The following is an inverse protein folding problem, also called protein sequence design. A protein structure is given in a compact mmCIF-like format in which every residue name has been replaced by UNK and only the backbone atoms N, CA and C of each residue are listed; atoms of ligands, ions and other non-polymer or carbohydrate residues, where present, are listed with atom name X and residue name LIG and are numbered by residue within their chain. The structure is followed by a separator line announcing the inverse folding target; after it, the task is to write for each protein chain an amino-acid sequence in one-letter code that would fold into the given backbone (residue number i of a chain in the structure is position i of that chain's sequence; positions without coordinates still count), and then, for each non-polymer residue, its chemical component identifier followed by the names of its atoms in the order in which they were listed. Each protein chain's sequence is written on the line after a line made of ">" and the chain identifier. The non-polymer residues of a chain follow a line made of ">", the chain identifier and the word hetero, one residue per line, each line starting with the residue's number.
data_IF_332652370732
#
_entry.id   IF_332652370732
#
_cell.length_a   1.000
_cell.length_b   1.000
_cell.length_c   1.000
_cell.angle_alpha   90.00
_cell.angle_beta   90.00
_cell.angle_gamma   90.00
#
_symmetry.space_group_name_H-M   'P 1'
#
loop_
_entity.id
_entity.type
_entity.pdbx_description
1 polymer ?
#
# COMPACT_ATOMS: atom_id res chain seq x y z
N UNK A 1 -41.01 29.14 43.18
CA UNK A 1 -41.27 31.10 42.99
C UNK A 1 -40.32 31.30 42.67
N UNK A 2 -40.05 32.46 41.79
CA UNK A 2 -39.51 33.36 41.87
C UNK A 2 -37.68 33.12 41.33
N UNK A 3 -37.15 33.36 40.35
CA UNK A 3 -36.93 34.26 39.31
C UNK A 3 -35.97 35.57 39.24
N UNK A 4 -34.43 35.82 38.86
CA UNK A 4 -34.02 36.40 37.82
C UNK A 4 -32.66 36.36 38.03
N UNK A 5 -32.22 36.40 36.69
CA UNK A 5 -31.92 37.47 35.83
C UNK A 5 -29.95 37.90 35.79
N UNK A 6 -29.51 37.87 34.41
CA UNK A 6 -28.07 37.34 34.10
C UNK A 6 -27.40 39.07 34.91
N UNK A 7 -25.84 38.51 34.39
CA UNK A 7 -24.64 39.27 34.17
C UNK A 7 -24.50 40.94 34.56
N UNK A 8 -23.25 41.50 34.61
CA UNK A 8 -22.04 40.57 33.67
C UNK A 8 -20.88 41.07 34.32
N UNK A 9 -19.82 40.18 33.60
CA UNK A 9 -18.19 40.35 34.45
C UNK A 9 -17.36 42.09 34.50
N UNK A 10 -16.34 41.59 35.08
CA UNK A 10 -15.27 42.65 34.23
C UNK A 10 -13.39 42.00 34.13
N UNK A 11 -13.17 42.14 33.09
CA UNK A 11 -12.06 41.88 32.32
C UNK A 11 -10.92 41.72 33.29
N UNK A 12 -9.68 40.75 32.97
CA UNK A 12 -8.63 40.33 33.36
C UNK A 12 -7.53 41.31 31.75
N UNK A 13 -6.41 41.90 32.47
CA UNK A 13 -5.33 42.88 31.68
C UNK A 13 -4.46 41.53 30.59
N UNK A 14 -4.32 42.39 29.32
CA UNK A 14 -3.58 41.84 28.59
C UNK A 14 -2.17 42.52 28.29
N UNK A 15 -1.74 40.81 28.16
CA UNK A 15 -0.01 40.77 28.17
C UNK A 15 0.58 40.88 26.49
N UNK A 16 1.81 41.88 26.42
CA UNK A 16 2.28 42.23 25.36
C UNK A 16 3.42 41.73 25.14
N UNK A 17 2.92 40.52 23.83
CA UNK A 17 4.42 39.93 23.33
C UNK A 17 5.73 40.91 23.09
N UNK A 18 6.67 40.41 23.60
CA UNK A 18 7.91 41.22 22.93
C UNK A 18 8.32 40.62 22.05
N UNK A 19 9.01 41.27 20.72
CA UNK A 19 9.88 40.83 19.38
C UNK A 19 11.74 40.99 19.76
N UNK A 20 11.34 39.79 19.66
CA UNK A 20 12.88 39.06 19.62
C UNK A 20 13.50 39.77 17.91
N UNK A 21 14.02 40.46 17.60
CA UNK A 21 14.98 40.80 16.52
C UNK A 21 16.12 39.57 16.29
N UNK A 22 15.96 38.93 15.00
CA UNK A 22 17.80 38.70 14.35
C UNK A 22 17.32 38.88 13.10
N UNK A 23 18.32 39.47 12.93
CA UNK A 23 18.98 40.20 11.42
C UNK A 23 19.98 39.48 11.43
N UNK A 24 20.23 39.05 10.32
CA UNK A 24 21.65 38.40 9.36
C UNK A 24 20.83 38.87 7.65
N UNK A 25 21.72 39.41 7.27
CA UNK A 25 22.12 39.61 5.53
C UNK A 25 21.52 38.45 4.80
N UNK A 26 20.65 38.10 3.88
CA UNK A 26 20.73 39.18 2.88
C UNK A 26 21.77 38.25 0.97
N UNK A 27 21.36 38.03 0.63
CA UNK A 27 21.68 37.53 -0.96
C UNK A 27 19.96 38.08 -2.12
N UNK A 28 19.87 38.60 -2.86
CA UNK A 28 19.00 39.10 -3.61
C UNK A 28 19.49 38.33 -4.79
N UNK A 29 18.99 37.84 -5.64
CA UNK A 29 19.50 37.86 -6.83
C UNK A 29 17.77 37.71 -7.90
N UNK A 30 17.84 38.86 -8.69
CA UNK A 30 16.87 39.77 -8.96
C UNK A 30 16.14 38.57 -10.49
N UNK A 31 14.87 38.24 -10.92
CA UNK A 31 14.11 38.38 -12.12
C UNK A 31 14.39 39.15 -12.64
N UNK A 32 15.23 38.43 -13.87
CA UNK A 32 14.83 39.66 -15.92
C UNK A 32 14.32 38.71 -16.84
N UNK A 33 13.36 38.45 -17.55
CA UNK A 33 12.76 38.48 -18.56
C UNK A 33 12.73 39.43 -19.75
N UNK A 34 13.89 39.00 -21.13
CA UNK A 34 13.35 39.42 -21.72
C UNK A 34 14.11 38.52 -22.92
N UNK A 35 13.35 38.39 -24.30
CA UNK A 35 13.34 37.83 -25.40
C UNK A 35 14.12 37.44 -26.30
N UNK A 36 13.86 36.64 -27.22
CA UNK A 36 14.46 36.72 -28.94
C UNK A 36 16.32 37.00 -29.83
N UNK A 37 16.02 35.95 -30.51
CA UNK A 37 16.98 35.63 -31.57
C UNK A 37 18.54 35.70 -31.70
N UNK A 38 18.71 34.46 -32.68
CA UNK A 38 19.76 34.64 -33.50
C UNK A 38 21.20 33.90 -34.11
N UNK A 39 21.38 32.88 -34.33
CA UNK A 39 21.65 31.86 -35.39
C UNK A 39 23.64 33.01 -35.17
N UNK A 40 23.96 31.13 -35.21
CA UNK A 40 25.05 30.89 -36.17
C UNK A 40 24.94 29.52 -36.69
N UNK A 41 24.85 29.06 -38.16
CA UNK A 41 25.16 27.74 -38.51
C UNK A 41 26.70 27.41 -38.87
N UNK A 42 26.29 25.99 -38.98
CA UNK A 42 27.54 25.61 -39.77
C UNK A 42 27.02 23.97 -39.41
N UNK A 43 26.77 23.29 -40.00
CA UNK A 43 26.51 22.87 -41.64
C UNK A 43 27.30 21.35 -41.77
N UNK A 44 26.35 20.07 -41.97
CA UNK A 44 26.56 19.48 -43.18
C UNK A 44 26.14 17.84 -43.76
N UNK A 45 25.14 18.51 -44.80
CA UNK A 45 25.16 17.44 -46.20
C UNK A 45 24.29 16.07 -45.91
N UNK A 46 22.99 16.18 -46.44
CA UNK A 46 21.83 14.67 -46.41
C UNK A 46 22.60 13.90 -47.74
N UNK A 47 22.39 12.57 -47.31
CA UNK A 47 22.10 11.67 -47.81
C UNK A 47 21.05 10.71 -47.84
N UNK A 48 20.18 10.34 -48.32
CA UNK A 48 18.96 9.91 -48.16
C UNK A 48 19.47 7.65 -49.11
N UNK A 49 19.13 7.08 -48.55
CA UNK A 49 19.26 6.00 -49.51
C UNK A 49 18.39 5.29 -48.36
N UNK A 50 17.30 4.09 -48.94
CA UNK A 50 16.71 3.18 -49.29
C UNK A 50 17.03 1.90 -48.92
N UNK A 51 16.85 0.60 -48.01
CA UNK A 51 17.49 -0.50 -48.30
C UNK A 51 16.49 -1.04 -47.18
N UNK A 52 15.56 -2.06 -47.64
CA UNK A 52 15.49 -3.54 -47.87
C UNK A 52 15.79 -4.16 -47.13
N UNK A 53 15.00 -4.89 -46.31
CA UNK A 53 15.47 -6.07 -45.60
C UNK A 53 15.32 -7.38 -46.38
N UNK A 54 15.89 -8.43 -47.24
CA UNK A 54 15.59 -9.46 -47.26
C UNK A 54 14.43 -10.74 -46.85
N UNK A 55 13.91 -11.19 -47.24
CA UNK A 55 13.19 -12.34 -46.69
C UNK A 55 14.20 -13.62 -47.14
N UNK A 56 14.78 -14.07 -46.51
CA UNK A 56 15.38 -15.34 -46.68
C UNK A 56 14.37 -16.14 -46.69
N UNK A 57 14.34 -17.24 -47.77
CA UNK A 57 13.33 -18.30 -47.89
C UNK A 57 13.40 -19.58 -46.77
N UNK A 58 12.46 -20.01 -46.53
CA UNK A 58 12.26 -21.26 -46.18
C UNK A 58 10.81 -22.20 -46.83
N UNK A 59 11.41 -22.73 -47.29
CA UNK A 59 10.38 -23.80 -48.30
C UNK A 59 9.76 -25.38 -47.96
N UNK A 60 8.63 -25.29 -47.72
CA UNK A 60 8.04 -27.08 -47.60
C UNK A 60 7.12 -26.77 -46.36
N UNK A 61 5.88 -26.86 -46.26
CA UNK A 61 5.18 -28.28 -47.07
C UNK A 61 3.58 -27.82 -46.71
N UNK A 62 2.93 -27.69 -47.76
CA UNK A 62 1.89 -27.06 -47.96
C UNK A 62 1.03 -28.57 -48.15
N UNK A 63 -0.28 -28.94 -47.36
CA UNK A 63 -1.38 -29.56 -47.72
C UNK A 63 -2.81 -29.08 -47.49
N UNK A 64 -3.27 -29.08 -48.29
CA UNK A 64 -4.27 -28.44 -48.46
C UNK A 64 -5.39 -29.42 -48.22
N UNK A 65 -7.18 -29.08 -47.99
CA UNK A 65 -8.00 -29.81 -47.42
C UNK A 65 -8.75 -30.67 -48.12
N UNK A 66 -9.45 -32.09 -47.58
CA UNK A 66 -10.57 -32.52 -48.91
C UNK A 66 -12.00 -32.43 -47.86
N UNK A 67 -12.74 -32.11 -48.59
CA UNK A 67 -13.95 -32.03 -48.32
C UNK A 67 -14.36 -33.34 -49.50
N UNK A 68 -15.76 -34.21 -48.23
CA UNK A 68 -16.48 -34.85 -48.25
C UNK A 68 -18.08 -34.47 -47.51
N UNK A 69 -19.05 -34.72 -48.47
CA UNK A 69 -20.57 -33.97 -47.98
C UNK A 69 -20.74 -35.39 -47.62
N UNK A 70 -21.97 -35.54 -46.78
CA UNK A 70 -22.51 -37.02 -46.37
C UNK A 70 -23.55 -36.23 -45.32
N UNK A 71 -24.82 -36.55 -45.52
CA UNK A 71 -26.01 -36.33 -44.43
C UNK A 71 -26.22 -37.68 -44.14
N UNK A 72 -27.43 -37.35 -43.18
CA UNK A 72 -28.42 -38.93 -42.11
C UNK A 72 -27.92 -38.81 -41.31
N UNK A 73 -28.37 -38.47 -39.65
CA UNK A 73 -29.83 -38.88 -39.74
C UNK A 73 -29.83 -40.17 -38.38
N UNK A 74 -29.96 -39.62 -37.39
CA UNK A 74 -29.93 -40.99 -36.43
C UNK A 74 -29.51 -41.02 -35.31
N UNK A 75 -31.03 -40.39 -33.94
CA UNK A 75 -30.72 -40.41 -32.52
C UNK A 75 -29.64 -41.68 -32.39
N UNK A 76 -29.19 -41.23 -31.23
CA UNK A 76 -28.82 -42.32 -30.55
C UNK A 76 -28.61 -41.76 -28.89
N UNK A 77 -29.27 -42.26 -28.00
CA UNK A 77 -29.75 -42.43 -26.34
C UNK A 77 -28.48 -43.14 -26.50
N UNK A 78 -27.99 -42.70 -25.28
CA UNK A 78 -26.67 -43.46 -24.34
C UNK A 78 -26.72 -43.12 -23.00
N UNK A 79 -28.00 -44.07 -22.52
CA UNK A 79 -28.08 -43.99 -20.76
C UNK A 79 -26.82 -45.13 -20.20
N UNK A 80 -25.59 -44.75 -19.39
CA UNK A 80 -25.47 -45.97 -18.64
C UNK A 80 -24.70 -45.10 -17.87
N UNK A 81 -23.74 -45.07 -16.52
CA UNK A 81 -24.47 -45.58 -15.29
C UNK A 81 -23.37 -45.70 -14.23
N UNK A 82 -23.61 -44.97 -13.00
CA UNK A 82 -23.13 -44.22 -11.94
C UNK A 82 -21.64 -45.45 -11.50
N UNK A 83 -20.77 -45.36 -11.52
CA UNK A 83 -19.77 -46.39 -11.17
C UNK A 83 -19.25 -45.12 -9.59
N UNK A 84 -19.77 -45.61 -8.39
CA UNK A 84 -19.07 -44.74 -6.93
C UNK A 84 -17.88 -45.70 -7.22
N UNK A 85 -16.61 -44.58 -7.31
CA UNK A 85 -15.44 -45.17 -6.64
C UNK A 85 -15.28 -44.55 -5.37
N UNK A 86 -15.46 -45.30 -4.50
CA UNK A 86 -15.56 -44.46 -2.96
C UNK A 86 -13.59 -45.09 -2.61
N UNK A 87 -12.93 -43.70 -3.05
CA UNK A 87 -11.62 -43.53 -2.44
C UNK A 87 -11.55 -42.85 -1.22
N UNK A 88 -10.91 -43.08 -0.36
CA UNK A 88 -10.76 -42.05 0.77
C UNK A 88 -10.17 -40.94 0.87
N UNK A 89 -10.71 -40.35 0.30
CA UNK A 89 -10.21 -38.43 0.35
C UNK A 89 -10.81 -37.93 1.73
N UNK A 90 -10.23 -37.78 1.88
CA UNK A 90 -10.52 -36.87 3.63
C UNK A 90 -11.92 -35.56 2.79
N UNK A 91 -13.15 -35.43 3.25
CA UNK A 91 -13.91 -34.81 2.72
C UNK A 91 -13.41 -33.20 2.21
N UNK A 92 -13.75 -33.04 0.85
CA UNK A 92 -12.71 -31.50 0.17
C UNK A 92 -13.82 -30.65 0.93
N UNK A 93 -14.09 -29.48 1.70
CA UNK A 93 -14.80 -28.74 2.60
C UNK A 93 -15.47 -28.01 1.17
N UNK A 94 -17.16 -28.31 1.55
CA UNK A 94 -18.03 -27.83 0.12
C UNK A 94 -18.02 -26.46 -0.21
N UNK A 95 -17.77 -26.14 -1.35
CA UNK A 95 -17.50 -25.16 -2.32
C UNK A 95 -18.22 -24.03 -1.15
N UNK A 96 -19.23 -23.89 -0.85
CA UNK A 96 -19.67 -23.27 0.19
C UNK A 96 -18.99 -22.53 1.45
N UNK A 97 -18.81 -23.82 2.11
CA UNK A 97 -17.33 -23.64 3.49
C UNK A 97 -16.16 -23.11 2.98
N UNK A 98 -15.79 -23.39 2.01
CA UNK A 98 -14.34 -22.02 1.81
C UNK A 98 -14.62 -20.95 1.49
N UNK A 99 -16.25 -20.80 0.35
CA UNK A 99 -16.42 -19.16 0.05
C UNK A 99 -16.30 -18.41 1.54
N UNK A 100 -17.25 -19.00 2.53
CA UNK A 100 -17.60 -18.47 3.16
C UNK A 100 -16.36 -18.28 4.43
N UNK A 101 -15.42 -18.93 4.88
CA UNK A 101 -14.41 -18.77 5.42
C UNK A 101 -13.36 -17.77 4.64
N UNK A 102 -13.48 -17.84 3.32
CA UNK A 102 -12.72 -16.78 2.68
C UNK A 102 -13.60 -15.82 3.05
N UNK A 103 -14.72 -15.24 3.08
CA UNK A 103 -15.18 -13.98 3.53
C UNK A 103 -14.99 -13.64 4.59
N UNK A 104 -15.13 -15.01 5.56
CA UNK A 104 -14.57 -14.09 7.04
C UNK A 104 -13.04 -14.07 7.44
N UNK A 105 -12.33 -14.71 6.32
CA UNK A 105 -10.79 -13.90 6.16
C UNK A 105 -11.23 -12.25 6.03
N UNK A 106 -11.46 -12.04 4.75
CA UNK A 106 -11.61 -10.71 4.45
C UNK A 106 -12.43 -9.85 5.57
N UNK A 107 -13.57 -10.47 5.93
CA UNK A 107 -14.13 -9.36 7.17
C UNK A 107 -13.06 -9.19 8.39
N UNK A 108 -12.45 -10.26 8.91
CA UNK A 108 -11.32 -10.10 9.90
C UNK A 108 -10.27 -9.12 9.75
N UNK A 109 -10.08 -9.21 8.08
CA UNK A 109 -8.79 -8.15 7.43
C UNK A 109 -8.86 -6.99 7.37
N UNK A 110 -10.50 -6.58 7.31
CA UNK A 110 -10.85 -5.26 7.15
C UNK A 110 -11.01 -4.73 8.68
N UNK A 111 -11.85 -5.84 9.75
CA UNK A 111 -12.09 -5.20 10.76
C UNK A 111 -10.86 -5.05 11.90
N UNK A 112 -10.00 -5.73 11.60
CA UNK A 112 -8.27 -5.44 12.22
C UNK A 112 -7.72 -4.46 11.85
N UNK A 113 -7.99 -4.38 10.15
CA UNK A 113 -7.43 -3.01 9.41
C UNK A 113 -8.22 -1.77 10.38
N UNK A 114 -9.16 -1.43 10.35
CA UNK A 114 -9.78 -0.62 10.89
C UNK A 114 -9.84 -0.03 12.54
N UNK A 115 -9.42 -1.11 13.17
CA UNK A 115 -9.24 -0.97 14.58
C UNK A 115 -7.58 -0.83 14.69
N UNK A 116 -6.64 -1.11 13.90
CA UNK A 116 -5.17 -0.73 13.86
C UNK A 116 -5.18 0.96 13.43
N UNK A 117 -6.18 1.55 12.33
CA UNK A 117 -6.06 2.82 11.92
C UNK A 117 -6.49 3.83 13.23
N UNK A 118 -7.91 3.29 13.52
CA UNK A 118 -8.37 4.10 14.32
C UNK A 118 -7.59 4.27 15.56
N UNK A 119 -7.01 3.23 16.39
CA UNK A 119 -6.24 3.12 17.33
C UNK A 119 -5.14 3.52 17.54
N UNK A 120 -4.01 3.59 16.35
CA UNK A 120 -3.29 4.35 15.81
C UNK A 120 -3.31 5.72 15.79
N UNK A 121 -4.12 6.60 15.17
CA UNK A 121 -4.33 7.78 15.31
C UNK A 121 -4.36 8.41 16.60
N UNK A 122 -4.96 7.53 17.38
CA UNK A 122 -5.29 8.10 18.49
C UNK A 122 -4.25 8.12 19.39
N UNK A 123 -3.45 6.81 19.25
CA UNK A 123 -2.12 6.79 19.77
C UNK A 123 -1.31 8.06 20.01
N UNK A 124 -1.09 8.45 18.61
CA UNK A 124 -0.41 9.59 17.43
C UNK A 124 -0.67 11.09 17.78
N UNK A 125 -2.17 10.86 18.18
CA UNK A 125 -2.33 12.73 18.62
C UNK A 125 -1.95 12.29 20.33
N UNK A 126 -1.82 11.65 21.13
CA UNK A 126 -1.00 11.48 22.17
C UNK A 126 0.32 12.01 22.35
N UNK A 127 0.55 10.93 21.87
CA UNK A 127 2.66 10.30 21.89
C UNK A 127 2.99 10.61 20.28
N UNK A 128 3.10 11.86 19.92
CA UNK A 128 3.44 12.19 18.51
C UNK A 128 5.04 11.75 18.52
N UNK A 129 4.82 10.17 18.45
CA UNK A 129 6.72 9.71 18.06
C UNK A 129 6.26 8.58 17.05
N UNK A 130 6.11 8.86 16.08
CA UNK A 130 5.53 8.05 15.02
C UNK A 130 6.83 6.75 14.77
N UNK A 131 8.87 6.99 14.93
CA UNK A 131 9.17 6.01 14.85
C UNK A 131 9.21 5.15 15.71
N UNK A 132 8.90 5.76 17.27
CA UNK A 132 9.05 5.02 18.46
C UNK A 132 7.61 4.10 17.99
N UNK A 133 6.41 4.78 17.70
CA UNK A 133 5.36 3.67 17.75
C UNK A 133 5.50 2.52 16.36
N UNK A 134 5.58 3.04 15.60
CA UNK A 134 6.29 2.10 14.47
C UNK A 134 7.29 1.08 15.04
N UNK A 135 8.34 1.26 15.89
CA UNK A 135 9.10 0.00 16.25
C UNK A 135 8.80 -0.68 17.19
N UNK A 136 7.84 -0.03 17.95
CA UNK A 136 6.84 -0.93 18.79
C UNK A 136 5.74 -1.94 18.46
N UNK A 137 5.68 -1.35 17.12
CA UNK A 137 4.47 -2.33 16.19
C UNK A 137 5.51 -3.70 15.57
N UNK A 138 6.74 -3.02 15.08
CA UNK A 138 7.37 -4.52 14.47
C UNK A 138 8.00 -5.03 15.54
N UNK A 139 7.85 -4.35 16.90
CA UNK A 139 8.55 -5.04 18.37
C UNK A 139 7.60 -6.28 18.56
N UNK A 140 6.49 -5.72 18.95
CA UNK A 140 5.22 -6.67 18.99
C UNK A 140 5.01 -8.31 17.49
N UNK A 141 5.30 -7.23 17.08
CA UNK A 141 4.94 -8.50 15.51
C UNK A 141 6.12 -9.31 15.48
N UNK A 142 7.31 -9.27 15.99
CA UNK A 142 8.19 -10.07 16.45
C UNK A 142 8.01 -10.58 16.99
N UNK A 143 7.45 -10.85 18.52
CA UNK A 143 7.27 -11.31 19.57
C UNK A 143 6.28 -12.08 19.18
N UNK A 144 5.06 -11.97 18.62
CA UNK A 144 4.16 -12.81 18.08
C UNK A 144 4.71 -13.87 16.80
N UNK A 145 5.73 -13.11 16.29
CA UNK A 145 6.58 -14.37 15.22
C UNK A 145 7.17 -15.86 16.25
N UNK A 146 7.99 -14.90 17.04
CA UNK A 146 8.90 -15.71 17.99
C UNK A 146 8.11 -16.95 18.17
N UNK A 147 6.64 -16.54 19.05
CA UNK A 147 5.94 -17.09 19.71
C UNK A 147 5.52 -18.27 18.70
N UNK A 148 4.75 -17.96 17.78
CA UNK A 148 4.49 -18.89 16.51
C UNK A 148 5.40 -19.51 16.52
N UNK A 149 6.58 -19.34 16.17
CA UNK A 149 7.68 -20.63 16.00
C UNK A 149 8.37 -21.01 16.86
N UNK A 150 8.48 -20.72 17.82
CA UNK A 150 8.76 -21.84 19.34
C UNK A 150 7.40 -22.75 19.78
N UNK A 151 6.22 -22.31 19.57
CA UNK A 151 5.03 -23.37 19.53
C UNK A 151 4.52 -24.29 18.53
N UNK A 152 5.70 -23.89 17.54
CA UNK A 152 5.70 -24.81 15.86
C UNK A 152 4.10 -25.04 15.26
N UNK A 153 3.58 -23.59 16.00
CA UNK A 153 2.23 -23.07 14.80
C UNK A 153 2.13 -23.06 13.38
N UNK A 154 3.51 -22.81 13.61
CA UNK A 154 4.22 -22.85 11.58
C UNK A 154 5.42 -22.76 11.48
N UNK A 155 6.07 -23.40 10.53
CA UNK A 155 7.23 -24.25 9.96
C UNK A 155 8.39 -23.17 10.10
N UNK A 156 9.61 -23.03 11.11
CA UNK A 156 10.24 -22.25 11.21
C UNK A 156 11.16 -22.46 9.85
N UNK A 157 11.66 -21.10 8.94
CA UNK A 157 11.93 -21.23 8.01
C UNK A 157 13.53 -21.27 7.89
N UNK A 158 14.34 -21.88 7.65
CA UNK A 158 15.89 -22.45 7.23
C UNK A 158 16.41 -20.98 6.13
N UNK A 159 16.73 -20.10 7.13
CA UNK A 159 17.54 -19.02 6.46
C UNK A 159 18.86 -18.56 6.07
N UNK A 160 19.47 -19.03 5.10
CA UNK A 160 21.20 -18.80 4.86
C UNK A 160 20.58 -17.40 5.52
N UNK A 161 22.43 -17.31 5.59
CA UNK A 161 22.80 -15.50 5.19
C UNK A 161 23.06 -15.01 4.23
N UNK A 162 22.84 -16.12 3.26
CA UNK A 162 22.97 -15.04 1.66
C UNK A 162 21.55 -14.83 1.20
N UNK A 163 20.70 -15.55 1.88
CA UNK A 163 19.09 -15.09 1.89
C UNK A 163 18.89 -13.95 2.55
N UNK A 164 19.41 -14.29 3.97
CA UNK A 164 19.12 -12.70 4.37
C UNK A 164 19.37 -10.87 3.91
N UNK A 165 20.75 -11.57 3.22
CA UNK A 165 21.25 -9.87 2.50
C UNK A 165 20.49 -9.85 1.65
N UNK A 166 20.07 -10.68 0.79
CA UNK A 166 18.69 -10.60 -0.14
C UNK A 166 17.18 -9.60 0.07
N UNK A 167 16.89 -10.35 1.10
CA UNK A 167 15.49 -9.85 2.11
C UNK A 167 16.22 -8.07 2.27
N UNK A 168 17.17 -8.02 2.81
CA UNK A 168 17.64 -6.72 3.16
C UNK A 168 17.20 -5.75 2.55
N UNK A 169 17.10 -5.37 1.30
CA UNK A 169 16.91 -4.42 0.77
C UNK A 169 14.94 -4.19 1.17
N UNK A 170 14.38 -5.30 0.84
CA UNK A 170 13.02 -5.98 0.40
C UNK A 170 12.50 -4.97 2.44
N UNK A 171 13.05 -5.76 3.50
CA UNK A 171 13.09 -5.21 4.57
C UNK A 171 13.31 -3.60 5.16
N UNK A 172 13.93 -3.13 4.41
CA UNK A 172 14.26 -1.62 4.28
C UNK A 172 13.36 -0.89 3.89
N UNK A 173 12.84 -1.14 2.86
CA UNK A 173 11.63 -0.03 1.98
C UNK A 173 10.38 -0.88 2.86
N UNK A 174 10.01 -2.01 3.16
CA UNK A 174 9.11 -2.27 3.75
C UNK A 174 8.80 -1.43 5.14
N UNK A 175 9.95 -1.49 5.83
CA UNK A 175 10.26 -0.51 7.14
C UNK A 175 9.79 0.58 6.77
N UNK A 176 10.06 1.66 6.07
CA UNK A 176 10.15 2.68 5.78
C UNK A 176 8.95 3.48 4.91
N UNK A 177 8.26 2.20 4.01
CA UNK A 177 6.65 2.50 3.90
C UNK A 177 5.47 2.14 5.15
N UNK A 178 5.96 1.67 6.04
CA UNK A 178 5.16 1.59 7.39
C UNK A 178 5.86 2.65 7.97
N UNK A 179 6.36 3.00 8.26
CA UNK A 179 6.99 4.26 9.12
C UNK A 179 6.63 5.81 8.40
N UNK A 180 6.95 6.22 7.09
CA UNK A 180 6.05 7.09 6.40
C UNK A 180 4.70 7.19 6.36
N UNK A 181 3.52 6.14 6.57
CA UNK A 181 2.21 5.64 6.60
C UNK A 181 2.01 6.20 8.09
N UNK A 182 2.49 5.87 9.01
CA UNK A 182 2.84 6.20 10.70
C UNK A 182 2.77 8.16 10.61
N UNK A 183 4.04 8.16 10.02
CA UNK A 183 4.11 9.67 9.96
C UNK A 183 3.01 10.32 9.35
N UNK A 184 2.69 9.67 8.12
CA UNK A 184 1.50 10.64 7.78
C UNK A 184 0.41 10.97 8.51
N UNK A 185 -0.23 9.27 9.22
CA UNK A 185 -0.89 9.01 10.23
C UNK A 185 -1.08 10.49 11.27
N UNK A 186 -0.05 10.47 12.03
CA UNK A 186 0.43 11.40 13.42
C UNK A 186 0.14 13.19 12.83
N UNK A 187 -0.09 13.54 11.42
CA UNK A 187 -0.08 14.79 10.74
C UNK A 187 -1.49 14.80 10.31
N UNK A 188 -2.02 14.45 9.09
CA UNK A 188 -3.17 14.04 9.06
C UNK A 188 -4.40 13.21 9.23
N UNK A 189 -5.87 13.63 8.74
CA UNK A 189 -6.25 12.77 8.95
C UNK A 189 -6.64 11.32 8.52
N UNK A 190 -7.18 10.29 9.16
CA UNK A 190 -6.91 8.91 8.77
C UNK A 190 -7.05 8.59 6.83
N UNK A 191 -8.63 9.04 7.01
CA UNK A 191 -8.95 9.24 5.62
C UNK A 191 -8.06 9.65 4.18
N UNK A 192 -7.76 10.78 4.67
CA UNK A 192 -6.83 11.47 4.20
C UNK A 192 -5.78 10.91 3.37
N UNK A 193 -5.07 10.20 4.81
CA UNK A 193 -3.69 9.42 4.34
C UNK A 193 -4.01 8.23 3.48
N UNK A 194 -5.41 7.52 3.51
CA UNK A 194 -5.89 6.67 2.76
C UNK A 194 -6.31 6.71 1.12
N UNK A 195 -6.78 8.00 1.05
CA UNK A 195 -6.99 9.12 -0.18
C UNK A 195 -5.86 8.93 -1.19
N UNK A 196 -5.00 9.63 0.08
CA UNK A 196 -3.45 10.34 -0.76
C UNK A 196 -2.67 8.38 -1.15
N UNK A 197 -2.86 7.87 -0.22
CA UNK A 197 -2.30 6.04 -0.55
C UNK A 197 -2.77 5.70 -1.87
N UNK A 198 -3.74 6.23 -2.43
CA UNK A 198 -4.88 5.52 -3.47
C UNK A 198 -4.15 5.54 -4.72
N UNK A 199 -2.94 6.23 -4.74
CA UNK A 199 -2.00 6.80 -5.89
C UNK A 199 -0.92 5.69 -5.86
N UNK A 200 -0.80 4.25 -5.35
CA UNK A 200 -0.05 3.33 -5.58
C UNK A 200 0.10 2.60 -6.98
N UNK A 201 -1.04 2.68 -7.60
CA UNK A 201 -0.95 2.26 -8.99
C UNK A 201 0.22 2.92 -9.95
N UNK A 202 0.24 4.58 -9.61
CA UNK A 202 0.57 5.66 -10.68
C UNK A 202 2.35 4.88 -10.06
N UNK A 203 2.54 4.53 -8.78
CA UNK A 203 4.06 4.53 -8.86
C UNK A 203 4.46 3.22 -8.85
N UNK A 204 3.50 2.28 -8.92
CA UNK A 204 3.61 0.73 -9.41
C UNK A 204 3.67 0.93 -10.66
N UNK A 205 2.94 1.34 -11.87
CA UNK A 205 3.36 1.66 -13.23
C UNK A 205 5.08 2.62 -13.36
N UNK A 206 5.06 3.55 -12.81
CA UNK A 206 6.63 4.50 -12.86
C UNK A 206 7.45 2.87 -12.37
N UNK A 207 7.78 2.70 -11.26
CA UNK A 207 8.71 1.85 -11.03
C UNK A 207 8.95 0.47 -11.78
N UNK A 208 7.87 -0.07 -12.36
CA UNK A 208 7.58 -1.13 -12.98
C UNK A 208 8.32 -1.17 -14.60
N UNK A 209 8.07 0.59 -15.07
CA UNK A 209 8.34 0.99 -16.30
C UNK A 209 9.55 1.03 -16.41
N UNK A 210 10.89 1.63 -15.18
CA UNK A 210 12.04 2.18 -14.71
C UNK A 210 12.72 0.90 -15.02
N UNK A 211 12.38 -0.23 -13.82
CA UNK A 211 13.17 -0.85 -13.21
C UNK A 211 13.27 -2.21 -13.88
N UNK A 212 11.82 -2.79 -14.57
CA UNK A 212 11.42 -4.40 -15.23
C UNK A 212 11.77 -3.81 -16.67
N UNK A 213 11.46 -2.93 -17.22
CA UNK A 213 11.44 -2.02 -18.33
C UNK A 213 9.72 -2.73 -19.05
N UNK A 214 8.72 -2.80 -18.12
CA UNK A 214 7.33 -3.46 -18.95
C UNK A 214 6.68 -1.70 -19.40
N UNK A 215 6.71 -1.15 -20.31
CA UNK A 215 5.97 -0.09 -20.62
C UNK A 215 4.21 -0.08 -20.09
N UNK A 216 3.86 0.48 -19.76
CA UNK A 216 2.32 0.39 -19.72
C UNK A 216 1.54 0.55 -20.68
N UNK A 217 0.63 -0.06 -21.17
CA UNK A 217 -0.16 0.35 -22.30
C UNK A 217 -0.98 1.88 -21.84
N UNK A 218 -1.48 2.19 -23.03
CA UNK A 218 -2.42 3.67 -23.23
C UNK A 218 -3.24 3.34 -22.05
N UNK A 219 -4.32 2.14 -21.98
CA UNK A 219 -5.44 2.19 -21.14
C UNK A 219 -5.00 1.93 -19.90
N UNK A 220 -3.85 1.40 -19.17
CA UNK A 220 -3.27 1.80 -17.87
C UNK A 220 -2.85 3.21 -17.38
N UNK A 221 -2.22 4.04 -18.61
CA UNK A 221 -2.23 5.64 -18.59
C UNK A 221 -3.14 5.98 -18.36
N UNK A 222 -4.35 5.83 -19.23
CA UNK A 222 -5.50 6.93 -18.93
C UNK A 222 -6.44 6.16 -17.67
N UNK A 223 -6.12 5.04 -17.05
CA UNK A 223 -7.03 4.88 -15.73
C UNK A 223 -6.31 5.43 -14.41
N UNK A 224 -4.60 5.93 -15.09
CA UNK A 224 -3.58 6.75 -13.35
C UNK A 224 -4.71 8.34 -13.94
N UNK A 225 -5.40 9.00 -14.71
CA UNK A 225 -5.57 9.80 -14.59
C UNK A 225 -6.60 10.19 -13.70
N UNK A 226 -7.84 9.43 -13.16
CA UNK A 226 -8.36 9.55 -12.54
C UNK A 226 -7.91 9.60 -11.13
N UNK A 227 -6.97 9.14 -11.01
CA UNK A 227 -6.56 8.49 -9.29
C UNK A 227 -5.83 9.48 -8.94
N UNK A 228 -4.97 10.42 -10.26
CA UNK A 228 -4.03 11.50 -10.01
C UNK A 228 -4.82 12.63 -9.82
N UNK A 229 -5.68 12.52 -10.79
CA UNK A 229 -6.94 14.05 -10.72
C UNK A 229 -7.64 13.70 -8.84
N UNK A 230 -8.25 12.92 -8.76
CA UNK A 230 -9.49 12.17 -7.71
C UNK A 230 -8.24 12.78 -6.73
N UNK A 231 -6.98 12.49 -6.50
CA UNK A 231 -6.30 12.91 -4.85
C UNK A 231 -5.77 14.08 -5.11
N UNK A 232 -5.20 14.69 -6.06
CA UNK A 232 -5.42 16.62 -6.31
C UNK A 232 -6.35 17.00 -5.93
N UNK A 233 -7.45 16.43 -6.15
CA UNK A 233 -8.49 17.32 -5.93
C UNK A 233 -9.35 17.15 -4.17
N UNK A 234 -8.90 16.13 -3.82
CA UNK A 234 -9.12 15.57 -2.28
C UNK A 234 -8.36 16.29 -1.45
N UNK A 235 -6.97 16.66 -1.91
CA UNK A 235 -5.47 17.13 -1.07
C UNK A 235 -6.38 18.38 -1.22
N UNK A 236 -6.39 19.22 -2.33
CA UNK A 236 -6.65 20.56 -2.49
C UNK A 236 -8.44 20.89 -1.37
N UNK A 237 -8.84 20.43 -0.89
CA UNK A 237 -10.04 20.37 -0.16
C UNK A 237 -9.76 19.38 1.05
N UNK A 238 -8.84 18.95 2.10
CA UNK A 238 -8.57 19.04 2.58
C UNK A 238 -8.45 19.67 3.94
N UNK A 239 -8.98 19.38 4.88
CA UNK A 239 -9.25 20.34 5.91
C UNK A 239 -8.00 20.15 7.13
N UNK A 240 -7.76 18.92 7.13
CA UNK A 240 -6.23 18.51 8.05
C UNK A 240 -5.05 18.53 7.20
N UNK A 241 -5.18 18.99 5.94
CA UNK A 241 -4.02 18.93 4.77
C UNK A 241 -2.50 19.65 5.64
N UNK A 242 -1.29 19.04 5.74
CA UNK A 242 -0.27 19.14 6.35
C UNK A 242 0.62 18.95 5.27
N UNK A 243 1.63 19.34 4.78
CA UNK A 243 2.74 18.83 3.34
C UNK A 243 3.56 17.99 3.81
N UNK A 244 3.97 17.79 5.22
CA UNK A 244 4.43 16.51 5.93
C UNK A 244 3.98 15.42 5.77
N UNK A 245 2.73 15.80 6.22
CA UNK A 245 1.43 14.12 6.21
C UNK A 245 1.70 13.62 5.02
N UNK A 246 0.90 14.89 4.23
CA UNK A 246 1.01 14.36 2.51
C UNK A 246 2.33 13.46 1.62
N UNK A 247 3.28 14.48 1.93
CA UNK A 247 4.48 13.95 1.32
C UNK A 247 5.04 12.46 2.49
N UNK A 248 4.62 12.44 3.28
CA UNK A 248 5.23 10.91 4.26
C UNK A 248 4.01 10.02 3.40
N UNK A 249 2.79 10.35 3.45
CA UNK A 249 1.60 9.18 2.48
C UNK A 249 2.37 8.84 1.16
N UNK A 250 3.12 9.99 0.06
CA UNK A 250 3.46 9.41 -1.02
C UNK A 250 4.92 8.91 -1.10
N UNK A 251 5.73 9.15 -0.30
CA UNK A 251 6.67 8.54 -0.17
C UNK A 251 6.47 6.90 0.50
N UNK A 252 5.48 6.53 1.26
CA UNK A 252 5.10 5.32 1.68
C UNK A 252 4.62 4.92 0.87
N UNK A 253 4.08 5.47 -0.74
CA UNK A 253 3.92 4.72 -1.73
C UNK A 253 4.87 4.32 -2.48
N UNK A 254 5.82 4.98 -2.81
CA UNK A 254 6.96 4.81 -3.29
C UNK A 254 7.72 3.99 -3.15
N UNK A 255 7.97 3.25 -1.41
CA UNK A 255 8.88 2.59 -0.92
C UNK A 255 7.79 1.37 -0.96
N UNK A 256 6.46 1.34 -0.90
CA UNK A 256 5.45 -0.05 -0.57
C UNK A 256 5.77 -0.54 -1.94
N UNK A 257 5.12 0.41 -3.31
CA UNK A 257 5.87 -0.39 -4.65
C UNK A 257 7.19 -0.19 -5.18
N UNK A 258 7.85 0.28 -4.78
CA UNK A 258 9.81 -0.82 -4.50
C UNK A 258 9.70 -1.85 -4.15
N UNK A 259 8.80 -2.30 -3.35
CA UNK A 259 8.89 -3.53 -2.20
C UNK A 259 8.53 -4.74 -3.15
N UNK A 260 6.99 -4.12 -4.22
CA UNK A 260 6.53 -5.21 -4.71
C UNK A 260 7.59 -5.12 -5.95
N UNK A 261 7.94 -4.35 -6.67
CA UNK A 261 8.99 -4.57 -7.68
C UNK A 261 10.06 -5.13 -7.49
N UNK A 262 10.93 -5.00 -6.46
CA UNK A 262 12.00 -5.58 -5.75
C UNK A 262 11.76 -6.89 -5.70
N UNK A 263 10.84 -7.09 -4.98
CA UNK A 263 10.49 -8.52 -4.92
C UNK A 263 10.00 -9.47 -5.57
N UNK A 264 9.80 -8.93 -7.12
CA UNK A 264 9.67 -9.54 -8.87
C UNK A 264 11.30 -9.93 -8.83
N UNK A 265 11.96 -8.96 -8.95
CA UNK A 265 13.24 -8.91 -9.40
C UNK A 265 14.07 -10.06 -8.88
N UNK A 266 13.79 -9.69 -7.07
CA UNK A 266 15.18 -10.64 -6.12
C UNK A 266 14.39 -11.92 -5.65
N UNK A 267 13.25 -12.07 -6.13
CA UNK A 267 12.87 -13.76 -5.66
C UNK A 267 12.32 -14.20 -6.89
N UNK A 268 12.28 -13.27 -8.44
CA UNK A 268 12.13 -14.30 -9.49
C UNK A 268 13.39 -15.35 -9.69
N UNK A 269 14.76 -14.99 -9.51
CA UNK A 269 15.76 -15.79 -9.27
C UNK A 269 16.42 -16.90 -8.86
N UNK A 270 15.50 -17.25 -7.81
CA UNK A 270 16.18 -18.25 -6.41
C UNK A 270 15.33 -19.78 -6.54
N UNK A 271 15.66 -20.84 -6.30
CA UNK A 271 15.22 -22.20 -6.45
C UNK A 271 14.74 -22.37 -4.99
N UNK A 272 15.06 -21.72 -3.89
CA UNK A 272 14.18 -21.92 -2.43
C UNK A 272 13.62 -20.74 -2.38
N UNK A 273 12.63 -20.33 -2.83
CA UNK A 273 11.52 -19.24 -2.45
C UNK A 273 11.10 -19.82 -1.02
N UNK A 274 11.24 -18.62 -0.04
CA UNK A 274 10.56 -19.25 1.07
C UNK A 274 8.97 -18.53 0.63
N UNK A 275 8.15 -19.36 1.58
CA UNK A 275 6.69 -19.26 1.24
C UNK A 275 6.22 -17.60 2.05
N UNK A 276 5.21 -16.71 1.33
CA UNK A 276 5.01 -15.74 1.72
C UNK A 276 4.72 -15.24 3.51
N UNK A 277 4.69 -16.26 4.33
CA UNK A 277 4.31 -16.07 5.35
C UNK A 277 5.67 -15.96 6.32
N UNK A 278 6.59 -16.74 6.01
CA UNK A 278 7.85 -16.88 6.58
C UNK A 278 8.60 -16.00 6.25
N UNK A 279 8.81 -15.12 4.44
CA UNK A 279 9.52 -13.99 4.23
C UNK A 279 8.84 -13.23 4.83
N UNK A 280 7.33 -12.93 5.07
CA UNK A 280 7.16 -11.71 5.75
C UNK A 280 7.50 -11.99 7.22
N UNK A 281 7.22 -12.46 7.84
CA UNK A 281 7.86 -12.96 9.39
C UNK A 281 9.20 -12.27 9.27
N UNK A 282 10.41 -13.01 8.27
CA UNK A 282 11.66 -12.66 8.55
C UNK A 282 11.91 -11.02 7.90
N UNK A 283 11.07 -10.41 7.14
CA UNK A 283 10.59 -9.30 6.92
C UNK A 283 10.25 -8.56 8.32
N UNK A 284 9.45 -8.86 8.75
CA UNK A 284 9.12 -8.02 10.00
C UNK A 284 10.00 -8.11 11.01
N UNK A 285 10.70 -8.84 11.37
CA UNK A 285 12.20 -8.87 12.26
C UNK A 285 12.81 -8.47 11.85
N UNK A 286 13.66 -8.30 10.50
CA UNK A 286 14.70 -7.36 10.05
C UNK A 286 14.00 -5.58 10.18
N UNK A 287 12.46 -5.65 10.15
CA UNK A 287 12.10 -4.37 10.39
C UNK A 287 12.21 -3.83 11.50
N UNK A 288 12.07 -4.61 12.54
CA UNK A 288 12.78 -4.17 14.06
C UNK A 288 13.97 -4.08 13.89
N UNK A 289 14.93 -4.64 14.08
CA UNK A 289 16.41 -4.08 13.78
C UNK A 289 16.89 -3.51 13.52
N UNK A 290 16.27 -2.86 12.38
CA UNK A 290 16.64 -1.60 11.69
C UNK A 290 16.08 -0.40 12.21
N UNK A 291 15.30 -0.39 12.61
CA UNK A 291 13.99 0.57 12.98
C UNK A 291 14.50 0.96 14.39
N UNK A 292 14.23 -0.10 15.88
CA UNK A 292 14.39 0.14 16.91
C UNK A 292 15.80 1.02 17.20
N UNK A 293 16.97 1.09 16.46
CA UNK A 293 18.38 2.28 16.95
C UNK A 293 17.58 3.61 16.08
N UNK A 294 17.31 3.26 15.17
CA UNK A 294 16.70 4.76 14.75
C UNK A 294 15.47 5.36 15.70
N UNK A 295 14.53 4.62 16.05
CA UNK A 295 14.14 5.37 17.66
C UNK A 295 14.14 5.70 18.15
N UNK A 296 15.66 5.13 18.63
CA UNK A 296 16.44 5.29 19.93
C UNK A 296 16.94 6.38 19.94
N UNK A 297 17.78 6.67 18.59
CA UNK A 297 18.67 7.73 18.34
C UNK A 297 18.02 9.12 18.30
N UNK A 298 16.63 9.12 17.42
CA UNK A 298 16.06 10.10 16.56
C UNK A 298 14.77 10.96 17.89
N UNK A 299 14.52 9.75 18.44
CA UNK A 299 13.17 10.35 19.21
C UNK A 299 13.69 9.88 20.58
N UNK A 300 14.35 9.21 21.22
CA UNK A 300 15.01 9.32 22.41
C UNK A 300 14.04 7.97 23.06
N UNK A 301 14.68 7.90 24.41
CA UNK A 301 13.93 6.41 25.28
C UNK A 301 12.54 7.25 26.04
N UNK A 302 11.36 7.65 25.40
CA UNK A 302 10.15 8.03 25.55
C UNK A 302 9.22 7.01 25.66
N UNK A 303 9.27 6.52 25.71
CA UNK A 303 8.10 5.31 25.79
C UNK A 303 8.10 4.37 27.22
N UNK A 304 8.39 5.32 28.21
CA UNK A 304 8.45 5.26 29.57
C UNK A 304 7.73 5.55 30.26
N UNK A 305 7.36 5.08 31.29
CA UNK A 305 6.54 5.56 32.86
C UNK A 305 6.61 6.90 32.66
N UNK A 306 7.84 7.29 33.45
CA UNK A 306 8.14 8.35 33.54
C UNK A 306 7.80 9.75 32.91
N UNK A 307 8.42 9.32 31.94
CA UNK A 307 8.24 10.12 30.60
C UNK A 307 6.51 10.79 30.21
N UNK A 308 5.98 9.59 30.21
CA UNK A 308 4.23 9.61 30.50
C UNK A 308 3.79 10.22 31.17
N UNK A 309 4.45 9.79 32.54
CA UNK A 309 3.51 10.84 33.65
C UNK A 309 4.16 12.15 33.23
N UNK A 310 5.74 12.30 33.45
CA UNK A 310 6.04 13.64 33.36
C UNK A 310 5.22 14.63 31.96
N UNK A 311 4.84 13.89 31.03
CA UNK A 311 4.18 14.97 30.10
C UNK A 311 2.56 14.61 30.32
N UNK A 312 1.95 14.37 31.70
CA UNK A 312 0.77 14.04 31.77
C UNK A 312 -0.44 13.23 31.19
N UNK A 313 0.21 12.13 30.64
CA UNK A 313 -0.26 11.14 29.88
C UNK A 313 -0.64 10.03 30.55
N UNK A 314 -1.80 9.67 30.35
CA UNK A 314 -2.25 8.73 30.93
C UNK A 314 -1.85 6.98 30.27
N UNK A 315 -0.83 6.94 31.04
CA UNK A 315 0.38 5.52 30.84
C UNK A 315 -0.60 3.88 30.53
N UNK A 316 -1.65 3.90 31.40
CA UNK A 316 -2.56 2.64 30.75
C UNK A 316 -3.24 2.74 29.56
N UNK A 317 -3.45 3.57 28.87
CA UNK A 317 -4.20 3.80 28.04
C UNK A 317 -2.94 3.84 26.77
N UNK A 318 -2.19 4.37 26.91
CA UNK A 318 -0.97 4.53 26.11
C UNK A 318 -0.64 3.31 25.85
N UNK A 319 -0.31 2.57 26.51
CA UNK A 319 0.23 0.90 26.73
C UNK A 319 -0.44 0.22 26.23
N UNK A 320 -1.82 -0.13 26.26
CA UNK A 320 -3.13 -1.24 26.11
C UNK A 320 -3.36 -0.45 24.74
N UNK A 321 -3.19 0.89 24.14
CA UNK A 321 -3.87 1.08 23.11
C UNK A 321 -2.92 1.11 22.24
N UNK A 322 -1.64 1.25 22.39
CA UNK A 322 -0.55 0.49 21.54
C UNK A 322 -0.10 -0.35 21.67
N UNK A 323 -0.48 -1.64 22.64
CA UNK A 323 -0.27 -3.23 22.53
C UNK A 323 -1.41 -3.64 21.22
N UNK A 324 -2.83 -3.20 21.94
CA UNK A 324 -4.02 -3.57 20.83
C UNK A 324 -3.49 -3.01 19.13
N UNK A 325 -3.20 -2.06 19.19
CA UNK A 325 -2.87 -1.58 17.50
C UNK A 325 -2.01 -2.20 16.99
N UNK A 326 -0.33 -2.55 17.99
CA UNK A 326 0.42 -3.53 17.17
C UNK A 326 0.30 -5.30 16.64
N UNK A 327 -0.73 -5.38 17.87
CA UNK A 327 -0.82 -6.95 17.63
C UNK A 327 -2.35 -6.52 16.32
N UNK A 328 -3.11 -5.58 16.00
CA UNK A 328 -4.08 -5.32 15.37
C UNK A 328 -2.50 -5.33 13.14
N UNK A 329 -1.91 -4.77 14.13
CA UNK A 329 -0.94 -4.30 12.92
C UNK A 329 -0.60 -5.65 12.57
N UNK A 330 0.17 -6.13 13.30
CA UNK A 330 0.73 -8.05 12.32
C UNK A 330 -0.43 -8.60 12.41
N UNK A 331 -1.41 -8.86 12.81
CA UNK A 331 -2.86 -10.01 12.56
C UNK A 331 -2.92 -9.56 11.26
N UNK A 332 -3.22 -8.22 10.64
CA UNK A 332 -4.28 -7.82 9.55
C UNK A 332 -3.15 -8.20 8.55
N UNK A 333 -1.86 -8.16 8.36
CA UNK A 333 -0.99 -8.07 7.31
C UNK A 333 -0.89 -9.48 7.24
N UNK A 334 -0.53 -10.38 8.56
CA UNK A 334 -0.72 -11.91 8.05
C UNK A 334 -2.26 -11.84 7.46
N UNK A 335 -3.31 -11.85 8.36
CA UNK A 335 -4.35 -12.31 7.22
C UNK A 335 -4.42 -12.30 6.32
N UNK A 336 -4.13 -10.53 5.41
CA UNK A 336 -3.36 -10.45 4.21
C UNK A 336 -2.75 -11.20 3.44
N UNK A 337 -1.41 -11.90 3.63
CA UNK A 337 -0.91 -12.49 3.25
C UNK A 337 -1.93 -14.30 3.01
N UNK A 338 -2.15 -14.52 4.06
CA UNK A 338 -3.11 -15.87 3.90
C UNK A 338 -4.28 -15.79 3.13
N UNK A 339 -5.06 -14.59 2.81
CA UNK A 339 -5.74 -14.76 1.78
C UNK A 339 -5.14 -14.51 0.55
N UNK A 340 -3.97 -13.93 0.19
CA UNK A 340 -3.40 -13.61 -1.72
C UNK A 340 -2.88 -14.89 -1.58
N UNK A 341 -2.23 -16.20 -0.74
CA UNK A 341 -2.17 -17.58 -1.08
C UNK A 341 -3.67 -18.46 -1.33
N UNK A 342 -4.91 -17.89 -1.30
CA UNK A 342 -6.23 -18.41 -1.51
C UNK A 342 -7.18 -18.01 -2.79
N UNK A 343 -6.54 -16.71 -2.93
CA UNK A 343 -6.99 -16.08 -4.21
C UNK A 343 -5.98 -15.77 -5.26
N UNK A 344 -7.03 -15.22 -6.36
CA UNK A 344 -5.91 -14.22 -7.62
C UNK A 344 -5.49 -13.17 -6.68
N UNK A 345 -3.81 -12.46 -7.49
CA UNK A 345 -3.82 -11.41 -7.38
C UNK A 345 -4.53 -10.57 -7.53
N UNK A 346 -5.57 -10.73 -8.63
CA UNK A 346 -6.41 -9.58 -9.12
C UNK A 346 -7.35 -9.49 -7.98
N UNK A 347 -7.80 -10.38 -7.43
CA UNK A 347 -9.04 -10.90 -6.36
C UNK A 347 -8.53 -9.91 -5.10
N UNK A 348 -6.94 -9.57 -4.73
CA UNK A 348 -6.36 -9.60 -3.61
C UNK A 348 -6.48 -7.70 -3.73
N UNK A 349 -6.03 -7.36 -4.86
CA UNK A 349 -6.49 -6.03 -5.21
C UNK A 349 -7.33 -5.14 -5.06
N UNK A 350 -8.27 -5.90 -5.62
CA UNK A 350 -9.52 -5.40 -5.44
C UNK A 350 -9.62 -5.79 -4.30
N UNK A 351 -9.51 -6.66 -3.27
CA UNK A 351 -9.94 -6.62 -1.89
C UNK A 351 -9.34 -5.74 -0.74
N UNK A 352 -7.68 -4.73 -1.38
CA UNK A 352 -7.40 -3.77 -0.69
C UNK A 352 -7.94 -2.78 -1.36
N UNK A 353 -8.08 -2.01 -2.63
CA UNK A 353 -9.70 -1.07 -2.67
C UNK A 353 -11.03 -1.25 -1.93
N UNK A 354 -11.47 -1.98 -1.45
CA UNK A 354 -12.29 -2.16 -0.85
C UNK A 354 -12.43 -1.55 1.04
N UNK A 355 -10.59 -2.39 1.27
CA UNK A 355 -10.44 -2.00 2.34
C UNK A 355 -10.43 -0.75 2.51
N UNK A 356 -9.70 0.20 1.87
CA UNK A 356 -9.22 1.03 1.65
C UNK A 356 -10.64 2.32 1.64
N UNK A 357 -11.56 1.58 1.13
CA UNK A 357 -13.12 2.39 1.04
C UNK A 357 -13.50 2.28 2.91
N UNK A 358 -13.34 1.14 3.31
CA UNK A 358 -13.85 1.14 5.22
C UNK A 358 -13.23 1.51 6.23
N UNK A 359 -11.34 1.87 5.55
CA UNK A 359 -10.81 2.12 6.55
C UNK A 359 -11.23 4.08 6.65
N UNK A 360 -11.53 4.54 5.16
CA UNK A 360 -11.50 5.80 5.05
C UNK A 360 -13.36 5.85 6.02
N UNK A 361 -14.55 5.23 5.45
CA UNK A 361 -15.85 5.52 6.33
C UNK A 361 -15.42 5.47 7.28
N UNK A 362 -14.91 4.24 7.90
CA UNK A 362 -15.27 4.13 9.43
C UNK A 362 -14.29 5.67 10.13
N UNK A 363 -13.35 5.55 9.51
CA UNK A 363 -12.65 6.76 10.20
C UNK A 363 -13.21 8.02 10.41
N UNK A 364 -13.70 8.62 9.26
CA UNK A 364 -14.84 9.73 8.97
C UNK A 364 -15.40 9.72 10.50
N UNK A 365 -16.49 8.38 10.57
CA UNK A 365 -17.74 8.07 11.08
C UNK A 365 -17.20 8.56 12.61
N UNK A 366 -16.06 7.82 12.74
CA UNK A 366 -15.14 7.22 13.85
C UNK A 366 -14.62 9.03 14.78
N UNK A 367 -13.90 9.30 14.15
CA UNK A 367 -13.40 10.81 14.36
C UNK A 367 -14.35 12.14 14.22
N UNK A 368 -15.76 11.94 13.47
CA UNK A 368 -16.20 12.98 12.91
C UNK A 368 -15.52 14.29 12.07
N UNK A 369 -14.69 13.78 11.36
CA UNK A 369 -13.75 14.70 10.99
C UNK A 369 -14.66 15.28 9.89
N UNK A 370 -14.92 16.83 9.17
CA UNK A 370 -15.17 17.47 8.78
C UNK A 370 -14.70 17.26 7.13
N UNK A 371 -15.65 16.83 6.22
CA UNK A 371 -15.54 16.12 4.94
C UNK A 371 -16.21 17.33 3.95
N UNK A 372 -15.27 17.83 3.00
CA UNK A 372 -16.58 18.50 2.58
C UNK A 372 -16.80 18.11 0.94
N UNK A 373 -17.87 18.09 0.31
CA UNK A 373 -18.70 17.37 -0.88
C UNK A 373 -17.25 17.01 -1.47
N UNK A 374 -16.48 18.44 -2.01
CA UNK A 374 -15.59 18.07 -3.26
C UNK A 374 -14.32 17.46 -2.74
N UNK A 375 -13.72 17.16 -1.27
CA UNK A 375 -12.82 16.07 -0.72
C UNK A 375 -13.42 14.60 -1.15
N UNK A 376 -14.78 14.29 -0.29
CA UNK A 376 -15.31 13.39 -0.88
C UNK A 376 -16.01 13.18 -2.54
N UNK A 377 -15.87 13.98 -3.37
CA UNK A 377 -15.83 13.56 -4.63
C UNK A 377 -14.28 13.29 -5.17
N UNK A 378 -13.96 14.09 -4.95
CA UNK A 378 -11.81 13.51 -5.09
C UNK A 378 -12.20 12.24 -4.86
N UNK A 379 -11.63 11.63 -3.82
CA UNK A 379 -11.97 10.48 -3.18
C UNK A 379 -12.66 9.71 -3.80
N UNK A 380 -13.75 9.37 -4.24
CA UNK A 380 -14.21 8.85 -4.71
C UNK A 380 -13.63 8.81 -6.47
N UNK A 381 -13.65 9.44 -7.12
CA UNK A 381 -13.01 9.62 -8.13
C UNK A 381 -11.19 9.27 -8.41
N UNK A 382 -10.92 8.81 -6.64
CA UNK A 382 -9.54 8.22 -7.02
C UNK A 382 -9.63 6.81 -6.62
N UNK A 383 -10.58 6.31 -5.82
CA UNK A 383 -11.00 4.71 -5.88
C UNK A 383 -11.51 4.34 -6.49
N UNK A 384 -12.43 5.30 -7.85
CA UNK A 384 -13.08 4.09 -9.06
C UNK A 384 -11.52 4.15 -9.73
N UNK A 385 -11.23 5.23 -9.62
CA UNK A 385 -9.75 5.09 -10.95
C UNK A 385 -8.92 3.52 -10.72
N UNK A 386 -8.81 3.45 -8.86
CA UNK A 386 -7.80 2.52 -8.91
C UNK A 386 -8.49 0.78 -8.78
N UNK A 387 -10.09 0.96 -8.90
CA UNK A 387 -11.07 -0.02 -9.68
C UNK A 387 -10.50 -0.62 -10.82
N UNK A 388 -10.79 0.56 -12.09
CA UNK A 388 -10.58 0.62 -13.39
C UNK A 388 -9.18 0.31 -13.61
N UNK A 389 -8.03 0.77 -12.69
CA UNK A 389 -6.54 0.21 -12.87
C UNK A 389 -6.50 -1.52 -12.75
N UNK A 390 -7.16 -1.31 -12.14
CA UNK A 390 -7.14 -3.29 -11.18
C UNK A 390 -7.51 -3.85 -12.27
N UNK A 391 -8.60 -3.72 -13.43
CA UNK A 391 -9.27 -3.89 -14.36
C UNK A 391 -8.71 -4.25 -15.53
N UNK A 392 -8.14 -2.75 -16.23
CA UNK A 392 -7.56 -2.80 -16.99
C UNK A 392 -5.90 -3.57 -16.66
N UNK A 393 -5.19 -3.65 -16.12
CA UNK A 393 -4.68 -4.44 -15.44
C UNK A 393 -4.44 -5.99 -15.93
N UNK A 394 -5.94 -6.63 -15.31
CA UNK A 394 -5.96 -8.04 -15.33
C UNK A 394 -6.11 -8.49 -16.67
N UNK A 395 -6.43 -7.26 -17.90
CA UNK A 395 -6.94 -8.16 -18.95
C UNK A 395 -5.32 -8.00 -19.70
N UNK A 396 -3.97 -7.21 -19.64
CA UNK A 396 -3.11 -7.95 -20.03
C UNK A 396 -2.68 -9.32 -20.30
N UNK A 397 -2.82 -9.82 -21.52
CA UNK A 397 -2.24 -11.36 -21.36
C UNK A 397 -0.78 -11.30 -20.96
N UNK A 398 -0.74 -12.42 -20.32
CA UNK A 398 0.92 -12.69 -19.91
C UNK A 398 1.90 -13.00 -21.13
N UNK A 399 2.71 -12.57 -21.27
CA UNK A 399 3.68 -12.58 -23.04
C UNK A 399 3.79 -14.55 -22.05
N UNK A 400 3.43 -15.28 -23.34
CA UNK A 400 4.02 -17.25 -22.92
C UNK A 400 5.24 -16.80 -23.04
N UNK A 401 5.84 -17.33 -21.78
CA UNK A 401 7.24 -17.60 -22.27
C UNK A 401 7.61 -18.85 -22.91
N UNK A 402 8.65 -17.96 -24.29
CA UNK A 402 8.90 -18.97 -25.42
C UNK A 402 9.91 -19.38 -24.59
#
# INVERSE_FOLDING_TARGET
>A
MRSSVLSPSPTTPLLKPRRILNRISGVRIDAISQSSSSSKDFDLSHHSLSVRSSYSRFNGFVSKPVLITGAEGGDFVARATSVSESDGEAPKPSSLVQTLQLGLMFGLWYILNIYFNINNKQVLKVYPFPITVTAVQFAVGTLLIMFMWTLNLYKRPKVSGAQLVAILPLAVVHTLGNLFTNMSLGKVAVSFTHTVKAMEPFFSVVLTALFLGEMPTLWIVLSLFPIVGGVALASATEASFNRAGFWSAMASNLTNQSRNVLSKKLMGKKEESLDNINLFSVITIMSFILLAPTAIFMEGVKFTPSFMRASGLNIKEVYIRSLITAVCFYTYQQVSYMILERVSPVTHSVGNCVKRVVIIVSSVTFFRTPVSLVNTLGTAIALAGVFLYSRVKSLKPRPKAV
#
